data_IF_767244679598
#
_entry.id   IF_767244679598
#
_cell.length_a   1.000
_cell.length_b   1.000
_cell.length_c   1.000
_cell.angle_alpha   90.00
_cell.angle_beta   90.00
_cell.angle_gamma   90.00
#
_symmetry.space_group_name_H-M   'P 1'
#
loop_
_entity.id
_entity.type
_entity.pdbx_description
1 polymer ?
#
# COMPACT_ATOMS: atom_id res chain seq x y z
N UNK A 1 23.64 -15.85 -13.97
CA UNK A 1 22.16 -16.01 -13.44
C UNK A 1 21.68 -16.12 -11.92
N UNK A 2 21.36 -15.54 -11.49
CA UNK A 2 20.28 -16.09 -9.81
C UNK A 2 18.67 -15.75 -10.03
N UNK A 3 18.62 -17.00 -8.89
CA UNK A 3 17.13 -16.63 -8.69
C UNK A 3 16.89 -16.28 -7.55
N UNK A 4 16.36 -15.82 -6.88
CA UNK A 4 16.43 -15.07 -5.50
C UNK A 4 14.53 -14.90 -4.89
N UNK A 5 14.66 -15.27 -3.84
CA UNK A 5 12.94 -15.14 -2.78
C UNK A 5 14.05 -14.44 -1.80
N UNK A 6 12.73 -12.87 -1.44
CA UNK A 6 12.81 -11.96 -0.60
C UNK A 6 11.88 -11.60 0.23
N UNK A 7 11.73 -11.48 1.88
CA UNK A 7 11.09 -11.13 2.80
C UNK A 7 11.15 -9.68 2.80
N UNK A 8 10.33 -8.91 3.37
CA UNK A 8 10.53 -7.67 4.04
C UNK A 8 9.21 -7.09 4.32
N UNK A 9 9.40 -5.69 4.97
CA UNK A 9 7.95 -5.00 5.24
C UNK A 9 7.20 -4.92 4.14
N UNK A 10 7.67 -4.45 3.07
CA UNK A 10 6.72 -4.39 1.76
C UNK A 10 6.00 -6.09 1.46
N UNK A 11 6.10 -7.17 2.37
CA UNK A 11 5.79 -8.31 1.44
C UNK A 11 6.95 -9.32 1.61
N UNK A 12 6.91 -9.88 0.62
CA UNK A 12 7.02 -11.63 0.16
C UNK A 12 7.59 -11.32 -1.10
N UNK A 13 8.93 -11.75 -2.17
CA UNK A 13 8.66 -11.43 -3.92
C UNK A 13 9.46 -12.53 -4.11
N UNK A 14 9.43 -12.69 -5.24
CA UNK A 14 10.95 -13.45 -5.85
C UNK A 14 11.34 -12.40 -7.12
N UNK A 15 12.72 -12.28 -7.24
CA UNK A 15 13.64 -11.94 -7.89
C UNK A 15 14.36 -12.56 -9.01
N UNK A 16 15.06 -12.16 -10.32
CA UNK A 16 15.99 -12.89 -10.65
C UNK A 16 17.14 -12.06 -11.10
N UNK A 17 18.01 -12.21 -10.91
CA UNK A 17 19.73 -10.88 -11.20
C UNK A 17 20.58 -11.82 -11.73
N UNK A 18 21.26 -10.87 -12.36
CA UNK A 18 21.94 -11.06 -13.57
C UNK A 18 23.82 -9.91 -12.99
N UNK A 19 24.78 -10.57 -12.99
CA UNK A 19 25.82 -9.50 -12.79
C UNK A 19 26.02 -9.18 -14.50
N UNK A 20 26.37 -7.71 -13.92
CA UNK A 20 27.23 -6.98 -14.89
C UNK A 20 28.75 -6.35 -14.99
N UNK A 21 29.27 -7.45 -15.02
CA UNK A 21 30.86 -7.22 -15.18
C UNK A 21 30.97 -7.62 -13.01
N UNK A 22 32.13 -7.00 -12.88
CA UNK A 22 32.67 -7.20 -11.14
C UNK A 22 32.05 -6.29 -10.12
N UNK A 23 31.49 -5.65 -10.78
CA UNK A 23 31.15 -4.03 -9.71
C UNK A 23 29.31 -4.09 -9.67
N UNK A 24 28.75 -4.63 -11.16
CA UNK A 24 27.65 -4.39 -10.92
C UNK A 24 26.73 -5.84 -11.19
N UNK A 25 24.97 -5.73 -10.44
CA UNK A 25 23.90 -6.88 -10.58
C UNK A 25 23.26 -5.89 -10.74
N UNK A 26 22.42 -6.24 -12.21
CA UNK A 26 20.97 -6.36 -12.30
C UNK A 26 19.66 -6.71 -11.52
N UNK A 27 18.69 -6.83 -11.28
CA UNK A 27 17.96 -7.57 -10.58
C UNK A 27 16.41 -6.97 -11.10
N UNK A 28 15.69 -8.04 -11.17
CA UNK A 28 14.10 -7.37 -11.51
C UNK A 28 13.59 -7.95 -11.11
N UNK A 29 12.62 -7.96 -10.16
CA UNK A 29 11.37 -9.09 -9.55
C UNK A 29 10.07 -8.62 -9.47
N UNK A 30 9.60 -9.12 -8.55
CA UNK A 30 7.80 -8.58 -7.98
C UNK A 30 7.53 -9.58 -6.85
N UNK A 31 7.19 -8.16 -5.86
CA UNK A 31 6.80 -8.31 -4.55
C UNK A 31 5.45 -8.24 -4.66
N UNK A 32 4.74 -9.05 -3.48
CA UNK A 32 3.50 -9.20 -3.50
C UNK A 32 3.02 -9.03 -1.62
N UNK A 33 2.73 -7.74 -1.17
CA UNK A 33 2.03 -7.74 -0.04
C UNK A 33 0.60 -8.05 0.01
N UNK A 34 0.09 -9.46 1.33
CA UNK A 34 -0.71 -10.17 0.96
C UNK A 34 -2.04 -9.09 1.44
N UNK A 35 -3.15 -9.75 0.91
CA UNK A 35 -4.09 -8.76 1.14
C UNK A 35 -4.60 -9.26 3.19
N UNK A 36 -4.64 -7.86 3.26
CA UNK A 36 -4.93 -7.86 4.94
C UNK A 36 -6.61 -7.49 4.51
N UNK A 37 -7.72 -7.79 5.28
CA UNK A 37 -9.08 -7.26 5.68
C UNK A 37 -8.69 -7.22 6.60
N UNK A 38 -9.52 -6.41 7.08
CA UNK A 38 -9.98 -6.21 8.60
C UNK A 38 -11.60 -5.04 8.60
N UNK A 39 -12.39 -5.48 8.88
CA UNK A 39 -13.67 -5.27 9.37
C UNK A 39 -14.10 -5.01 10.63
N UNK A 40 -15.00 -3.92 10.78
CA UNK A 40 -14.88 -3.64 12.48
C UNK A 40 -16.12 -2.81 12.40
N UNK A 41 -17.09 -2.71 13.44
CA UNK A 41 -18.35 -2.08 13.48
C UNK A 41 -18.05 -0.48 14.18
N UNK A 42 -17.80 0.26 14.17
CA UNK A 42 -17.67 1.77 14.47
C UNK A 42 -19.27 2.56 14.68
N UNK A 43 -19.17 2.81 16.02
CA UNK A 43 -20.59 3.63 16.85
C UNK A 43 -19.76 4.70 16.41
N UNK A 44 -20.74 5.93 15.29
CA UNK A 44 -20.25 6.87 15.23
C UNK A 44 -21.87 7.91 15.60
N UNK A 45 -21.58 8.98 16.36
CA UNK A 45 -22.49 9.99 16.70
C UNK A 45 -22.13 10.92 15.40
N UNK A 46 -23.45 11.06 14.71
CA UNK A 46 -23.74 12.27 13.81
C UNK A 46 -24.20 13.53 14.00
N UNK A 47 -23.48 14.37 14.59
CA UNK A 47 -24.15 15.91 14.63
C UNK A 47 -24.77 16.68 13.50
N UNK A 48 -25.61 16.56 13.40
CA UNK A 48 -26.64 17.50 12.43
C UNK A 48 -27.23 18.84 12.84
N UNK A 49 -26.45 19.66 12.28
CA UNK A 49 -27.39 21.10 12.65
C UNK A 49 -28.23 21.74 11.33
N UNK A 50 -29.38 21.88 11.27
CA UNK A 50 -30.30 21.97 10.18
C UNK A 50 -31.17 22.79 10.41
N UNK A 51 -31.83 23.84 9.65
CA UNK A 51 -32.65 25.24 9.63
C UNK A 51 -33.83 24.94 9.39
N UNK A 52 -34.27 23.84 9.47
CA UNK A 52 -35.27 22.62 9.48
C UNK A 52 -35.88 21.54 10.06
N UNK A 53 -34.59 21.35 10.69
CA UNK A 53 -35.01 20.70 12.12
C UNK A 53 -34.35 20.76 13.38
N UNK A 54 -34.27 20.10 14.60
CA UNK A 54 -34.30 20.57 15.42
C UNK A 54 -32.40 19.85 15.64
N UNK A 55 -31.80 20.71 16.49
CA UNK A 55 -30.76 19.82 16.55
C UNK A 55 -30.71 18.35 17.16
N UNK A 56 -30.14 17.44 16.58
CA UNK A 56 -30.05 15.75 17.51
C UNK A 56 -28.73 15.22 17.09
N UNK A 57 -28.47 14.33 17.81
CA UNK A 57 -27.73 12.91 17.26
C UNK A 57 -28.40 11.99 16.90
N UNK A 58 -27.73 11.38 15.77
CA UNK A 58 -28.22 10.24 15.43
C UNK A 58 -27.08 9.03 15.73
N UNK A 59 -27.06 8.42 16.42
CA UNK A 59 -26.17 6.84 16.71
C UNK A 59 -26.70 6.51 15.31
N UNK A 60 -25.39 6.15 14.77
CA UNK A 60 -25.05 5.51 13.29
C UNK A 60 -24.07 4.77 13.60
N UNK A 61 -24.40 3.25 13.19
CA UNK A 61 -23.55 2.65 13.25
C UNK A 61 -22.93 2.07 11.85
N UNK A 62 -21.34 2.10 11.48
CA UNK A 62 -20.73 2.03 10.18
C UNK A 62 -19.73 1.19 10.28
N UNK A 63 -20.25 0.05 9.47
CA UNK A 63 -19.36 -0.98 9.27
C UNK A 63 -18.27 -0.93 8.27
N UNK A 64 -17.05 -0.86 8.88
CA UNK A 64 -15.88 0.13 8.10
C UNK A 64 -15.02 -1.39 7.85
N UNK A 65 -14.56 -1.74 6.61
CA UNK A 65 -13.97 -2.27 5.89
C UNK A 65 -12.52 -1.88 5.52
N UNK A 66 -11.42 -2.20 5.75
CA UNK A 66 -10.08 -1.79 5.40
C UNK A 66 -9.50 -3.15 4.83
N UNK A 67 -9.13 -2.68 3.86
CA UNK A 67 -7.82 -3.70 3.25
C UNK A 67 -7.39 -3.24 2.49
N UNK A 68 -5.89 -3.87 2.94
CA UNK A 68 -4.48 -3.80 2.59
C UNK A 68 -3.88 -4.59 1.84
N UNK A 69 -3.25 -4.07 0.31
CA UNK A 69 -2.95 -5.16 -0.41
C UNK A 69 -2.05 -4.57 -1.33
N UNK A 70 -1.00 -5.13 -1.96
CA UNK A 70 0.09 -5.00 -2.93
C UNK A 70 0.89 -5.67 -3.77
N UNK A 71 0.97 -5.60 -5.44
CA UNK A 71 1.40 -6.17 -6.17
C UNK A 71 2.54 -5.31 -6.90
N UNK A 72 3.44 -4.97 -6.71
CA UNK A 72 5.01 -4.17 -7.32
C UNK A 72 5.79 -4.90 -7.94
N UNK A 73 6.21 -4.26 -9.49
CA UNK A 73 7.38 -4.59 -9.62
C UNK A 73 8.68 -3.76 -9.49
N UNK A 74 10.04 -4.23 -9.57
CA UNK A 74 11.14 -3.67 -9.66
C UNK A 74 12.43 -4.05 -10.77
N UNK A 75 12.93 -2.82 -10.71
CA UNK A 75 14.08 -2.75 -11.34
C UNK A 75 15.04 -2.18 -10.71
N UNK A 76 16.08 -3.20 -10.17
CA UNK A 76 17.30 -1.94 -9.44
C UNK A 76 18.46 -2.80 -10.07
N UNK A 77 19.44 -1.94 -9.90
CA UNK A 77 21.07 -1.82 -10.08
C UNK A 77 21.60 -2.19 -8.86
N UNK A 78 22.51 -2.97 -8.61
CA UNK A 78 23.45 -3.33 -7.48
C UNK A 78 25.01 -3.06 -7.75
N UNK A 79 25.20 -1.86 -7.20
CA UNK A 79 26.78 -1.09 -7.39
C UNK A 79 27.63 -2.24 -5.90
N UNK A 80 28.20 -2.24 -6.69
CA UNK A 80 29.41 -2.86 -5.25
C UNK A 80 30.68 -2.07 -5.38
N UNK A 81 30.92 -1.19 -4.16
CA UNK A 81 32.92 -0.22 -4.70
C UNK A 81 33.78 -0.84 -4.66
N UNK A 82 33.52 -2.00 -3.75
CA UNK A 82 34.90 -2.77 -2.99
C UNK A 82 34.77 -4.35 -3.97
N UNK A 83 35.81 -4.51 -4.48
CA UNK A 83 35.61 -5.91 -4.77
C UNK A 83 35.85 -7.23 -3.86
N UNK A 84 36.58 -7.05 -3.16
CA UNK A 84 36.53 -7.74 -1.30
C UNK A 84 35.19 -7.64 -0.80
N UNK A 85 34.47 -6.57 -0.60
CA UNK A 85 33.62 -6.38 0.12
C UNK A 85 31.92 -6.77 -0.32
N UNK A 86 30.94 -7.13 0.62
CA UNK A 86 29.52 -7.73 0.20
C UNK A 86 28.89 -6.63 0.13
N UNK A 87 29.26 -5.35 0.75
CA UNK A 87 28.25 -4.23 0.73
C UNK A 87 28.23 -3.65 -0.87
N UNK A 88 26.83 -3.62 -0.96
CA UNK A 88 26.16 -2.78 -2.17
C UNK A 88 25.60 -1.76 -1.91
N UNK A 89 25.49 -0.38 -2.85
CA UNK A 89 24.21 0.09 -2.88
C UNK A 89 23.20 -0.36 -4.14
N UNK A 90 21.75 -0.34 -4.06
CA UNK A 90 21.52 -0.57 -4.82
C UNK A 90 20.54 0.74 -5.12
N UNK A 91 20.24 0.94 -6.32
CA UNK A 91 19.13 2.60 -6.97
C UNK A 91 18.57 1.79 -7.70
N UNK A 92 17.44 1.97 -8.08
CA UNK A 92 16.01 1.55 -9.30
C UNK A 92 14.60 2.57 -9.34
N UNK A 93 13.97 1.51 -9.47
CA UNK A 93 12.44 1.76 -9.67
C UNK A 93 11.51 0.87 -9.32
N UNK A 94 10.52 1.43 -8.45
CA UNK A 94 9.50 0.08 -8.41
C UNK A 94 8.47 1.11 -9.19
N UNK A 95 7.50 -0.44 -9.73
CA UNK A 95 6.09 -0.07 -10.33
C UNK A 95 5.00 -0.49 -9.92
N UNK A 96 4.14 -0.11 -10.21
CA UNK A 96 3.15 -0.27 -9.70
C UNK A 96 2.26 -0.25 -8.09
N UNK A 97 1.30 -1.42 -7.75
CA UNK A 97 0.91 -1.06 -6.40
C UNK A 97 0.88 0.39 -5.53
N UNK A 98 -0.08 0.65 -6.60
CA UNK A 98 -0.65 2.21 -6.33
C UNK A 98 -1.80 2.11 -5.09
N UNK A 99 -2.49 1.60 -4.99
CA UNK A 99 -3.25 1.51 -4.27
C UNK A 99 -3.16 0.83 -2.92
N UNK A 100 -2.78 1.37 -2.04
CA UNK A 100 -1.94 0.68 -0.46
C UNK A 100 -3.40 -0.06 0.24
N UNK A 101 -4.14 1.60 0.79
CA UNK A 101 -5.58 0.68 1.82
C UNK A 101 -6.46 1.42 0.35
N UNK A 102 -7.19 0.84 1.08
CA UNK A 102 -9.12 0.88 0.58
C UNK A 102 -9.92 0.84 1.98
N UNK A 103 -10.57 1.43 1.83
CA UNK A 103 -11.91 2.39 3.25
C UNK A 103 -13.00 2.04 2.75
N UNK A 104 -14.01 1.42 2.83
CA UNK A 104 -15.27 1.11 2.80
C UNK A 104 -16.03 1.31 3.92
N UNK A 105 -16.96 2.27 3.79
CA UNK A 105 -17.97 2.59 4.95
C UNK A 105 -19.60 2.49 4.25
N UNK A 106 -19.70 1.53 5.37
CA UNK A 106 -21.45 1.19 5.02
C UNK A 106 -22.34 1.28 5.94
N UNK A 107 -23.21 2.51 6.16
CA UNK A 107 -24.59 2.57 6.99
C UNK A 107 -25.94 2.19 6.50
N UNK A 108 -26.85 1.23 7.18
CA UNK A 108 -27.98 1.29 6.65
C UNK A 108 -28.98 2.25 6.87
N UNK A 109 -28.71 2.82 8.08
CA UNK A 109 -29.54 3.77 8.73
C UNK A 109 -29.25 4.94 7.61
N UNK A 110 -27.95 5.33 7.13
CA UNK A 110 -27.61 6.43 6.04
C UNK A 110 -28.32 6.44 5.21
N UNK A 111 -28.14 5.07 4.15
CA UNK A 111 -29.50 4.70 3.23
C UNK A 111 -30.53 5.49 3.02
N UNK A 112 -31.28 4.92 4.73
CA UNK A 112 -33.06 5.44 4.78
C UNK A 112 -33.34 6.84 4.54
N UNK A 113 -32.04 7.56 4.34
CA UNK A 113 -31.95 9.41 4.47
C UNK A 113 -31.74 9.61 3.10
N UNK A 114 -31.81 8.70 1.87
CA UNK A 114 -31.61 9.14 0.73
C UNK A 114 -31.75 10.39 0.04
N UNK A 115 -32.40 10.96 0.68
CA UNK A 115 -32.62 12.54 0.23
C UNK A 115 -31.78 13.35 0.53
N UNK A 116 -31.13 12.86 2.04
CA UNK A 116 -30.22 13.71 2.81
C UNK A 116 -28.63 13.33 2.20
N UNK A 117 -28.69 12.31 2.41
CA UNK A 117 -27.22 11.62 1.85
C UNK A 117 -27.02 12.26 0.78
N UNK A 118 -27.59 12.26 -0.93
CA UNK A 118 -27.36 13.06 -1.86
C UNK A 118 -26.57 14.83 -1.61
N UNK A 119 -26.31 14.99 -0.46
CA UNK A 119 -26.18 16.50 -0.29
C UNK A 119 -25.30 16.28 0.62
N UNK A 120 -25.30 15.53 1.78
CA UNK A 120 -24.73 15.15 3.07
C UNK A 120 -22.91 14.47 2.69
N UNK A 121 -21.80 15.38 2.44
CA UNK A 121 -20.48 14.61 2.60
C UNK A 121 -20.35 14.47 4.49
N UNK A 122 -19.28 13.81 4.94
CA UNK A 122 -18.86 13.29 6.08
C UNK A 122 -17.16 14.25 5.96
N UNK A 123 -17.49 15.70 6.59
CA UNK A 123 -16.37 16.51 6.86
C UNK A 123 -15.32 15.73 7.81
N UNK A 124 -14.24 15.40 7.51
CA UNK A 124 -12.81 15.31 8.65
C UNK A 124 -11.72 15.71 8.14
N UNK A 125 -11.88 17.42 8.91
CA UNK A 125 -10.97 18.54 9.02
C UNK A 125 -11.50 19.14 7.56
N UNK A 126 -10.15 18.91 6.78
CA UNK A 126 -10.42 20.17 5.27
C UNK A 126 -11.20 18.78 4.07
N UNK A 127 -10.92 18.11 4.50
CA UNK A 127 -11.76 16.58 3.34
C UNK A 127 -13.45 16.26 3.44
N UNK A 128 -14.08 16.84 2.63
CA UNK A 128 -15.46 16.09 2.47
C UNK A 128 -15.43 15.18 1.92
N UNK A 129 -15.77 13.86 2.27
CA UNK A 129 -16.29 12.68 1.93
C UNK A 129 -17.66 12.30 1.33
N UNK A 130 -18.08 11.69 -0.17
CA UNK A 130 -19.00 12.32 -0.21
C UNK A 130 -19.74 10.81 0.29
N UNK A 131 -20.64 10.52 0.48
CA UNK A 131 -21.55 9.85 0.58
C UNK A 131 -22.67 9.91 -0.41
N UNK A 132 -22.29 7.75 -1.14
CA UNK A 132 -23.00 7.81 -2.11
C UNK A 132 -24.81 7.12 -1.69
N UNK A 133 -25.47 7.73 -2.99
CA UNK A 133 -26.75 7.02 -2.24
C UNK A 133 -27.33 6.11 -1.90
N UNK A 134 -26.86 5.37 -1.87
CA UNK A 134 -26.75 3.88 -1.20
C UNK A 134 -26.01 3.69 0.51
N UNK A 135 -25.85 4.93 0.46
CA UNK A 135 -25.43 4.90 2.45
C UNK A 135 -23.92 3.99 2.52
N UNK A 136 -23.34 4.40 1.11
CA UNK A 136 -22.02 3.53 1.32
C UNK A 136 -20.78 5.20 1.15
N UNK A 137 -19.89 4.94 2.11
CA UNK A 137 -18.71 5.84 2.09
C UNK A 137 -17.12 4.91 1.65
N UNK A 138 -16.68 5.56 0.37
CA UNK A 138 -15.47 4.85 0.30
C UNK A 138 -13.91 6.00 0.12
N UNK A 139 -13.07 5.70 0.73
CA UNK A 139 -11.60 6.35 0.98
C UNK A 139 -10.60 5.10 0.57
N UNK A 140 -9.35 5.89 0.11
CA UNK A 140 -7.98 5.06 0.52
C UNK A 140 -7.04 6.35 0.01
N UNK A 141 -5.80 5.27 0.15
CA UNK A 141 -4.72 6.21 0.12
C UNK A 141 -3.92 5.27 -1.17
N UNK A 142 -3.77 6.26 -2.11
CA UNK A 142 -2.82 5.43 -3.28
C UNK A 142 -1.48 6.39 -3.47
N UNK A 143 -0.62 5.78 -3.47
CA UNK A 143 0.76 5.90 -4.26
C UNK A 143 1.01 6.51 -5.51
N UNK A 144 1.88 6.98 -5.59
CA UNK A 144 2.68 7.39 -7.50
C UNK A 144 2.84 5.34 -7.57
N UNK A 145 2.60 5.07 -8.89
CA UNK A 145 2.70 3.77 -9.58
C UNK A 145 4.37 4.03 -9.84
N UNK A 146 5.25 4.68 -9.95
CA UNK A 146 6.06 4.68 -10.00
C UNK A 146 6.87 5.42 -8.86
N UNK A 147 7.97 4.59 -8.30
CA UNK A 147 8.35 5.39 -6.52
C UNK A 147 10.14 5.06 -7.29
N UNK A 148 11.23 6.33 -7.45
CA UNK A 148 12.40 5.94 -7.32
C UNK A 148 12.81 5.14 -5.96
N UNK A 149 14.15 4.36 -6.05
CA UNK A 149 14.21 3.28 -4.89
C UNK A 149 15.45 3.63 -4.78
N UNK A 150 16.58 3.92 -3.51
CA UNK A 150 18.23 3.67 -2.91
C UNK A 150 18.03 3.42 -1.57
N UNK A 151 18.64 2.11 -1.74
CA UNK A 151 19.41 1.74 -0.53
C UNK A 151 20.81 0.71 -0.77
N UNK A 152 20.54 0.73 0.95
CA UNK A 152 22.26 0.43 1.12
C UNK A 152 22.01 -1.41 1.41
N UNK A 153 22.87 -2.48 1.01
CA UNK A 153 22.91 -3.72 1.70
C UNK A 153 24.06 -4.28 1.94
N UNK A 154 24.41 -5.67 2.85
CA UNK A 154 25.10 -6.52 2.57
C UNK A 154 24.77 -7.71 1.82
N UNK A 155 25.56 -8.58 1.12
CA UNK A 155 25.69 -9.83 0.28
C UNK A 155 25.99 -9.83 -1.15
N UNK A 156 25.95 -10.74 -1.70
CA UNK A 156 26.27 -10.70 -2.96
C UNK A 156 24.68 -11.54 -3.60
N UNK A 157 24.26 -10.72 -4.43
CA UNK A 157 23.27 -11.33 -5.26
C UNK A 157 23.59 -12.49 -6.09
N UNK A 158 24.38 -12.86 -6.55
CA UNK A 158 25.13 -13.57 -7.30
C UNK A 158 26.27 -14.42 -7.02
N UNK A 159 26.19 -15.59 -5.79
CA UNK A 159 27.26 -15.75 -5.44
C UNK A 159 28.65 -16.19 -6.43
N UNK A 160 29.87 -16.10 -6.25
CA UNK A 160 30.67 -16.63 -6.77
C UNK A 160 31.16 -17.53 -7.04
N UNK A 161 31.43 -18.36 -5.84
CA UNK A 161 31.40 -20.02 -5.45
C UNK A 161 30.27 -20.54 -5.12
N UNK A 162 29.41 -20.35 -5.06
CA UNK A 162 28.36 -20.98 -4.10
C UNK A 162 27.17 -20.88 -4.51
N UNK A 163 26.03 -21.55 -4.22
CA UNK A 163 24.59 -22.26 -4.62
C UNK A 163 23.92 -21.24 -4.18
N UNK A 164 24.66 -20.68 -3.10
CA UNK A 164 22.77 -20.43 -2.30
C UNK A 164 24.04 -19.08 -1.79
N UNK A 165 23.35 -17.88 -1.57
CA UNK A 165 23.53 -16.44 -1.15
C UNK A 165 22.50 -15.75 -0.30
N UNK A 166 22.93 -14.82 0.54
CA UNK A 166 21.93 -14.43 1.38
C UNK A 166 22.50 -12.76 1.30
N UNK A 167 21.12 -11.57 1.29
CA UNK A 167 21.16 -10.35 1.47
C UNK A 167 20.69 -9.76 2.66
N UNK A 168 21.09 -9.23 3.09
CA UNK A 168 20.26 -8.02 4.34
C UNK A 168 21.03 -6.79 4.04
#
# INVERSE_FOLDING_TARGET
>A
LSIGANVGTTGWGIDIATPIGQHFALRAGVTIMPNFSYSDEVDVSINYSSSYLPDGEIPTSIDVEGSMGRTAGEVLLNIYPFKRSSFFITGGAVFGGDKIVKVKGHSSELAAYQELAGKAGIEIGDYTIPVDPNGNVSGGIKVSSFRPYVGLGFGRIVPKNKRVGFLF
#
